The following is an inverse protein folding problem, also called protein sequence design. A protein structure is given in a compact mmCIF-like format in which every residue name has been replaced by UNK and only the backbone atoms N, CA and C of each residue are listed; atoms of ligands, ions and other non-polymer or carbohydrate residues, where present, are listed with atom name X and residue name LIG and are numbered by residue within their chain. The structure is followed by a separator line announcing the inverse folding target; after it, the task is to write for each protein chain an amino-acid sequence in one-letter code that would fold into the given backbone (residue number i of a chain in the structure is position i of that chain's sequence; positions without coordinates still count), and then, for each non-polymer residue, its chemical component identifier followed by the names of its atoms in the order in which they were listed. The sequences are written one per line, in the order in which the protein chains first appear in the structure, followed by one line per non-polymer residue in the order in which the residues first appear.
data_IF_610988008186
#
_entry.id   IF_610988008186
#
_cell.length_a   1.000
_cell.length_b   1.000
_cell.length_c   1.000
_cell.angle_alpha   90.00
_cell.angle_beta   90.00
_cell.angle_gamma   90.00
#
_symmetry.space_group_name_H-M   'P 1'
#
loop_
_entity.id
_entity.type
_entity.pdbx_description
1 polymer ?
#
# COMPACT_ATOMS: atom_id res chain seq x y z
N UNK A 1 5.81 16.52 27.09
CA UNK A 1 6.85 16.81 25.95
C UNK A 1 8.02 16.15 26.17
N UNK A 2 8.28 15.32 25.01
CA UNK A 2 9.55 14.44 24.90
C UNK A 2 10.83 15.33 24.30
N UNK A 3 11.81 16.01 25.01
CA UNK A 3 12.92 16.70 24.33
C UNK A 3 13.71 15.77 23.24
N UNK A 4 13.67 15.92 22.29
CA UNK A 4 14.66 15.10 21.15
C UNK A 4 16.18 15.35 21.88
N UNK A 5 16.56 14.61 22.23
CA UNK A 5 17.82 14.34 22.74
C UNK A 5 18.50 14.62 21.25
N UNK A 6 19.35 15.42 20.75
CA UNK A 6 20.28 15.39 19.70
C UNK A 6 21.44 15.02 20.39
N UNK A 7 22.12 13.39 20.25
CA UNK A 7 23.79 13.19 20.67
C UNK A 7 24.13 13.24 19.43
N UNK A 8 25.23 14.79 19.39
CA UNK A 8 25.91 14.60 18.72
C UNK A 8 27.10 13.41 18.99
N UNK A 9 27.09 12.42 18.25
CA UNK A 9 28.13 11.40 17.89
C UNK A 9 29.39 12.22 17.95
N UNK A 10 30.47 12.28 18.75
CA UNK A 10 31.40 11.62 18.54
C UNK A 10 31.71 10.14 18.35
N UNK A 11 32.46 10.16 17.86
CA UNK A 11 33.69 8.59 17.43
C UNK A 11 32.94 7.79 18.74
N UNK A 12 31.66 6.93 18.12
CA UNK A 12 31.02 6.15 19.39
C UNK A 12 32.28 5.34 19.86
N UNK A 13 32.13 4.58 21.26
CA UNK A 13 33.14 3.49 21.34
C UNK A 13 32.09 2.31 20.56
N UNK A 14 32.90 1.07 20.32
CA UNK A 14 32.81 0.27 19.79
C UNK A 14 32.04 -1.26 20.61
N UNK A 15 30.86 -1.89 20.15
CA UNK A 15 31.01 -3.13 21.11
C UNK A 15 30.55 -4.08 20.50
N UNK A 16 31.31 -5.94 20.66
CA UNK A 16 30.54 -6.76 20.32
C UNK A 16 29.43 -7.16 19.86
N UNK A 17 28.50 -6.47 20.56
CA UNK A 17 27.42 -6.87 20.89
C UNK A 17 26.53 -6.17 19.43
N UNK A 18 25.28 -6.88 19.11
CA UNK A 18 24.30 -6.77 18.09
C UNK A 18 23.12 -7.28 17.90
N UNK A 19 22.50 -6.95 17.08
CA UNK A 19 20.79 -7.28 16.85
C UNK A 19 20.46 -8.62 15.55
N UNK A 20 19.51 -9.41 16.31
CA UNK A 20 19.16 -10.13 15.62
C UNK A 20 17.84 -9.79 15.46
N UNK A 21 16.27 -11.21 15.19
CA UNK A 21 15.63 -11.12 15.05
C UNK A 21 15.30 -13.13 14.70
N UNK A 22 14.29 -13.17 15.38
CA UNK A 22 13.33 -13.98 15.62
C UNK A 22 12.57 -14.86 14.38
N UNK A 23 12.72 -16.07 13.94
CA UNK A 23 12.70 -16.42 12.79
C UNK A 23 11.26 -15.53 12.34
N UNK A 24 10.42 -14.97 10.82
CA UNK A 24 9.85 -14.44 10.52
C UNK A 24 9.83 -15.02 9.31
N UNK A 25 8.27 -15.66 9.06
CA UNK A 25 8.17 -16.24 7.46
C UNK A 25 6.53 -14.95 7.58
N UNK A 26 6.15 -14.29 6.47
CA UNK A 26 4.97 -13.76 6.21
C UNK A 26 4.16 -14.29 4.80
N UNK A 27 3.23 -14.06 4.60
CA UNK A 27 2.24 -14.11 3.23
C UNK A 27 1.64 -12.80 3.11
N UNK A 28 2.28 -12.35 1.81
CA UNK A 28 1.70 -10.96 1.28
C UNK A 28 0.24 -10.65 1.00
N UNK A 29 0.09 -9.94 1.53
CA UNK A 29 -2.05 -9.62 1.50
C UNK A 29 -2.85 -10.32 2.38
N UNK A 30 -2.16 -10.71 3.57
CA UNK A 30 -3.07 -11.77 4.11
C UNK A 30 -3.37 -10.30 5.56
N UNK A 31 -4.25 -10.72 5.87
CA UNK A 31 -5.18 -9.65 6.68
C UNK A 31 -4.62 -9.40 8.22
N UNK A 32 -4.10 -10.59 8.31
CA UNK A 32 -3.37 -10.95 9.74
C UNK A 32 -1.98 -10.09 10.52
N UNK A 33 -1.94 -9.71 11.49
CA UNK A 33 -0.57 -9.28 12.39
C UNK A 33 0.64 -10.58 12.07
N UNK A 34 1.29 -10.13 11.85
CA UNK A 34 3.04 -10.51 12.04
C UNK A 34 3.48 -10.34 13.31
N UNK A 35 4.47 -10.96 13.89
CA UNK A 35 5.35 -10.06 14.56
C UNK A 35 6.61 -10.78 14.81
N UNK A 36 7.68 -10.31 14.93
CA UNK A 36 8.77 -10.51 15.41
C UNK A 36 9.59 -10.12 16.25
N UNK A 37 10.32 -10.88 17.41
CA UNK A 37 11.03 -10.48 18.42
C UNK A 37 12.63 -10.33 18.08
N UNK A 38 12.93 -8.61 18.34
CA UNK A 38 13.88 -8.13 18.33
C UNK A 38 15.36 -8.71 19.32
N UNK A 39 16.39 -9.31 19.07
CA UNK A 39 16.96 -9.99 19.97
C UNK A 39 19.00 -9.43 20.09
N UNK A 40 19.22 -9.18 21.68
CA UNK A 40 20.49 -8.77 21.15
C UNK A 40 21.45 -10.07 21.61
N UNK A 41 22.64 -9.87 20.53
CA UNK A 41 23.94 -11.20 20.70
C UNK A 41 24.84 -10.55 21.14
N UNK A 42 26.09 -11.73 21.37
CA UNK A 42 27.28 -11.10 22.08
C UNK A 42 27.03 -10.53 23.36
N UNK A 43 26.13 -10.51 24.05
CA UNK A 43 26.09 -9.24 25.27
C UNK A 43 27.43 -9.26 25.94
N UNK A 44 28.51 -8.17 25.76
CA UNK A 44 29.63 -7.71 26.72
C UNK A 44 29.54 -6.70 27.61
N UNK A 45 28.12 -6.08 28.12
CA UNK A 45 28.08 -5.59 29.40
C UNK A 45 25.99 -5.39 29.81
N UNK A 46 25.87 -4.64 30.40
CA UNK A 46 24.38 -4.20 30.70
C UNK A 46 24.21 -3.28 30.30
N UNK A 47 22.62 -2.65 29.66
CA UNK A 47 22.36 -1.61 29.20
C UNK A 47 21.23 -0.96 29.91
N UNK A 48 21.04 0.51 30.08
CA UNK A 48 19.66 1.18 30.56
C UNK A 48 18.72 1.68 29.73
N UNK A 49 19.43 2.00 28.57
CA UNK A 49 18.62 2.41 27.36
C UNK A 49 19.14 2.00 26.24
N UNK A 50 18.47 1.68 24.71
CA UNK A 50 18.52 1.48 23.39
C UNK A 50 17.75 2.31 22.91
N UNK A 51 18.59 2.90 21.59
CA UNK A 51 17.43 3.10 20.60
C UNK A 51 18.68 2.97 19.04
N UNK A 52 17.45 3.07 18.19
CA UNK A 52 17.59 2.45 16.75
C UNK A 52 16.68 2.41 15.92
N UNK A 53 17.00 2.59 14.75
CA UNK A 53 16.10 2.50 13.72
C UNK A 53 16.23 1.64 12.69
N UNK A 54 14.58 0.63 12.57
CA UNK A 54 14.67 0.15 11.68
C UNK A 54 13.66 0.27 10.16
N UNK A 55 14.45 -0.01 8.97
CA UNK A 55 14.08 0.45 8.24
C UNK A 55 13.52 -0.64 6.88
N UNK A 56 12.23 -0.55 7.59
CA UNK A 56 11.07 -1.59 6.74
C UNK A 56 10.95 -1.49 5.37
N UNK A 57 11.43 -3.05 4.56
CA UNK A 57 11.39 -2.84 3.26
C UNK A 57 9.86 -2.24 2.69
N UNK A 58 10.07 -2.09 1.46
CA UNK A 58 8.42 -2.04 0.95
C UNK A 58 7.29 -2.38 1.11
N UNK A 59 6.51 -2.25 1.29
CA UNK A 59 5.27 -3.54 1.46
C UNK A 59 5.36 -3.84 3.10
N UNK A 60 5.94 -4.31 3.86
CA UNK A 60 6.17 -3.78 5.63
C UNK A 60 6.07 -2.95 5.78
N UNK A 61 4.53 -2.79 6.76
CA UNK A 61 4.36 -1.35 7.56
C UNK A 61 4.34 -2.06 9.10
N UNK A 62 4.08 -1.64 9.88
CA UNK A 62 4.27 -1.66 11.66
C UNK A 62 2.46 -1.31 11.60
N UNK A 63 1.99 -2.48 12.18
CA UNK A 63 0.60 -2.09 12.86
C UNK A 63 0.79 -0.78 13.80
N UNK A 64 -0.50 0.10 13.63
CA UNK A 64 -0.63 1.14 13.90
C UNK A 64 -1.79 1.17 15.54
N UNK A 65 -1.77 1.33 16.53
CA UNK A 65 -2.43 0.98 17.24
C UNK A 65 -3.76 2.67 17.35
N UNK A 66 -4.65 2.24 18.12
CA UNK A 66 -5.79 3.41 18.04
C UNK A 66 -4.99 4.69 18.79
N UNK A 67 -4.17 4.70 19.42
CA UNK A 67 -3.06 6.31 19.16
C UNK A 67 -2.61 6.68 18.78
N UNK A 68 -2.16 6.37 17.15
CA UNK A 68 -1.88 6.18 16.44
C UNK A 68 -0.08 6.10 16.26
N UNK A 69 0.31 5.63 16.98
CA UNK A 69 1.74 5.11 17.17
C UNK A 69 1.98 3.51 16.73
N UNK A 70 3.18 3.12 16.59
CA UNK A 70 3.49 1.72 16.10
C UNK A 70 3.26 0.44 16.93
N UNK A 71 2.88 -0.11 16.90
CA UNK A 71 2.68 -1.54 17.92
C UNK A 71 3.76 -1.93 18.17
N UNK A 72 4.47 -2.35 19.22
CA UNK A 72 5.98 -2.46 20.02
C UNK A 72 5.48 -2.81 20.85
N UNK A 73 6.15 -3.76 21.88
CA UNK A 73 5.97 -4.44 23.25
C UNK A 73 7.19 -4.79 23.81
N UNK A 74 7.57 -4.52 24.39
CA UNK A 74 8.63 -5.42 25.89
C UNK A 74 8.04 -7.06 25.62
N UNK A 75 9.45 -7.49 25.41
CA UNK A 75 9.53 -9.08 25.17
C UNK A 75 9.11 -9.13 27.13
N UNK A 76 8.61 -10.36 27.51
CA UNK A 76 8.04 -10.32 28.94
C UNK A 76 8.17 -12.41 28.91
N UNK A 77 9.03 -12.84 27.50
CA UNK A 77 9.27 -14.04 27.96
C UNK A 77 10.40 -14.44 29.08
N UNK A 78 10.48 -15.55 29.12
CA UNK A 78 11.94 -16.15 30.02
C UNK A 78 13.13 -15.53 29.65
N UNK A 79 13.35 -15.80 28.12
CA UNK A 79 14.17 -15.49 27.48
C UNK A 79 14.37 -13.84 27.53
N UNK A 80 13.54 -12.96 28.13
CA UNK A 80 13.82 -11.37 27.95
C UNK A 80 15.25 -10.81 28.72
N UNK A 81 15.81 -10.42 28.34
CA UNK A 81 17.02 -9.70 29.04
C UNK A 81 16.62 -8.30 29.36
N UNK A 82 15.19 -7.74 29.59
CA UNK A 82 14.57 -6.40 29.59
C UNK A 82 14.02 -6.58 31.12
N UNK A 83 13.62 -7.71 31.54
CA UNK A 83 13.24 -8.12 32.64
C UNK A 83 13.94 -8.43 33.71
N UNK A 84 13.56 -7.91 34.93
CA UNK A 84 15.22 -8.12 36.00
C UNK A 84 15.44 -9.77 36.68
N UNK A 85 15.97 -10.16 37.47
CA UNK A 85 15.49 -11.22 38.33
C UNK A 85 14.77 -11.74 38.69
N UNK A 86 13.34 -11.17 39.05
CA UNK A 86 12.17 -11.11 39.90
C UNK A 86 10.94 -11.59 38.56
N UNK A 87 11.61 -10.86 36.87
CA UNK A 87 10.51 -11.23 36.13
C UNK A 87 9.88 -9.30 36.54
N UNK A 88 10.47 -8.64 37.05
CA UNK A 88 9.95 -6.96 36.99
C UNK A 88 10.28 -6.62 35.66
N UNK A 89 9.94 -5.93 34.66
CA UNK A 89 9.83 -4.61 33.99
C UNK A 89 10.23 -3.60 34.75
N UNK A 90 11.21 -2.94 34.50
CA UNK A 90 11.75 -1.32 35.11
C UNK A 90 12.18 -0.93 33.67
N UNK A 91 11.99 -0.97 32.16
CA UNK A 91 12.40 -0.12 31.25
C UNK A 91 10.89 0.03 30.81
N UNK A 92 10.75 1.44 29.79
CA UNK A 92 9.70 1.64 29.05
C UNK A 92 10.02 1.86 27.35
N UNK A 93 9.32 1.40 26.55
CA UNK A 93 9.59 1.05 25.35
C UNK A 93 8.36 2.36 24.23
N UNK A 94 9.29 2.70 23.77
CA UNK A 94 8.38 3.88 22.68
C UNK A 94 8.94 3.74 21.20
N UNK A 95 7.93 3.62 20.21
CA UNK A 95 8.59 4.07 19.26
C UNK A 95 7.79 4.90 18.33
N UNK A 96 8.07 5.30 16.83
CA UNK A 96 7.79 6.08 16.17
C UNK A 96 7.76 5.71 14.61
N UNK A 97 7.52 5.69 13.53
CA UNK A 97 6.81 5.92 12.55
C UNK A 97 6.79 7.02 11.54
N UNK A 98 8.01 7.06 10.73
CA UNK A 98 8.16 8.13 10.02
C UNK A 98 7.91 7.43 8.37
N UNK A 99 6.03 8.25 8.29
CA UNK A 99 5.57 8.22 6.49
C UNK A 99 6.65 9.18 5.61
N UNK A 100 7.25 9.73 5.98
CA UNK A 100 7.81 10.52 4.92
C UNK A 100 9.06 10.27 4.51
N UNK A 101 10.42 9.92 5.57
CA UNK A 101 11.31 8.59 5.22
C UNK A 101 10.53 7.35 5.00
N UNK A 102 9.51 7.42 4.77
CA UNK A 102 8.94 5.95 4.01
C UNK A 102 9.98 4.33 4.98
N UNK A 103 9.47 3.69 5.70
CA UNK A 103 9.63 2.92 6.06
C UNK A 103 10.54 2.70 7.32
N UNK A 104 11.14 4.18 8.09
CA UNK A 104 11.90 3.80 9.46
C UNK A 104 11.18 4.19 10.58
N UNK A 105 11.18 2.77 11.03
CA UNK A 105 10.58 2.61 12.31
C UNK A 105 11.44 2.95 13.61
N UNK A 106 11.28 3.90 14.04
CA UNK A 106 12.62 4.07 15.10
C UNK A 106 11.92 4.19 16.75
N UNK A 107 13.02 3.00 17.00
CA UNK A 107 12.74 2.34 18.87
C UNK A 107 13.36 2.88 20.10
N UNK A 108 12.96 3.06 20.94
CA UNK A 108 13.71 3.43 21.98
C UNK A 108 13.09 2.82 23.34
N UNK A 109 14.02 1.91 24.00
CA UNK A 109 13.37 1.37 25.30
C UNK A 109 14.28 2.19 25.91
N UNK A 110 14.05 2.78 27.18
CA UNK A 110 15.10 3.32 28.35
C UNK A 110 13.84 2.78 29.80
N UNK A 111 14.88 3.12 30.64
CA UNK A 111 14.82 3.17 32.40
C UNK A 111 14.43 4.46 32.83
N UNK A 112 13.55 5.02 33.52
CA UNK A 112 13.36 5.65 34.23
C UNK A 112 14.51 6.24 35.81
N UNK A 113 14.05 4.82 35.97
CA UNK A 113 14.65 4.26 37.16
C UNK A 113 16.53 4.22 37.32
N UNK A 114 16.71 4.32 35.72
CA UNK A 114 18.59 3.81 35.50
C UNK A 114 18.46 2.50 35.70
N UNK A 115 17.84 1.48 35.74
CA UNK A 115 17.47 0.49 35.50
C UNK A 115 18.23 -0.35 34.99
N UNK A 116 19.03 -1.46 35.16
CA UNK A 116 20.08 -2.15 33.88
C UNK A 116 19.12 -3.39 33.64
N UNK A 117 19.79 -3.46 32.22
CA UNK A 117 19.18 -4.87 31.46
C UNK A 117 20.17 -6.21 31.59
N UNK A 118 19.61 -7.22 32.03
CA UNK A 118 20.74 -8.29 32.01
C UNK A 118 21.47 -7.97 30.82
N UNK A 119 23.13 -8.96 31.31
CA UNK A 119 23.98 -8.73 30.72
C UNK A 119 24.48 -10.24 30.14
N UNK A 120 23.03 -10.63 29.57
CA UNK A 120 23.10 -11.89 28.50
C UNK A 120 22.17 -12.05 27.45
N UNK A 121 22.23 -12.90 26.35
CA UNK A 121 22.07 -12.86 25.38
C UNK A 121 20.15 -13.00 25.19
N UNK A 122 19.59 -12.15 24.84
CA UNK A 122 18.04 -12.17 25.64
C UNK A 122 16.98 -11.52 24.04
N UNK A 123 15.91 -11.93 24.04
CA UNK A 123 14.62 -10.87 23.69
C UNK A 123 14.81 -9.55 24.38
N UNK A 124 14.69 -8.65 23.47
CA UNK A 124 14.47 -7.04 23.69
C UNK A 124 12.84 -6.88 23.55
N UNK A 125 12.45 -6.88 22.40
CA UNK A 125 11.08 -6.38 22.43
C UNK A 125 10.30 -6.59 20.91
N UNK A 126 8.90 -7.10 21.24
CA UNK A 126 8.37 -7.64 19.68
C UNK A 126 7.70 -6.09 19.01
N UNK A 127 7.63 -6.27 17.40
CA UNK A 127 7.76 -5.54 16.55
C UNK A 127 6.00 -6.60 15.40
N UNK A 128 4.62 -5.63 15.79
CA UNK A 128 3.93 -5.92 15.28
C UNK A 128 3.88 -5.51 13.63
N UNK A 129 3.81 -6.13 12.34
CA UNK A 129 3.85 -5.85 11.05
C UNK A 129 2.76 -6.49 10.49
N UNK A 130 2.25 -5.63 9.47
CA UNK A 130 1.21 -6.43 8.34
C UNK A 130 1.97 -6.18 6.79
N UNK A 131 1.80 -7.17 5.81
CA UNK A 131 2.55 -7.57 4.68
C UNK A 131 1.58 -7.11 3.82
N UNK A 132 1.88 -5.99 3.13
CA UNK A 132 1.36 -5.86 1.30
C UNK A 132 1.43 -7.18 0.34
N UNK A 133 0.34 -6.95 -0.04
CA UNK A 133 -0.14 -7.85 -1.27
C UNK A 133 1.29 -7.83 -2.52
N UNK A 134 2.05 -6.48 -1.89
CA UNK A 134 3.02 -6.39 -2.91
C UNK A 134 4.56 -6.46 -2.66
N UNK A 135 4.66 -7.07 -1.16
CA UNK A 135 5.79 -7.44 -0.40
C UNK A 135 6.44 -8.27 -1.68
N UNK A 136 7.45 -8.18 -1.72
CA UNK A 136 8.46 -8.80 -2.94
C UNK A 136 8.89 -10.30 -2.20
N UNK A 137 8.58 -11.36 -2.33
CA UNK A 137 8.53 -12.72 -2.55
C UNK A 137 10.32 -13.19 -2.38
N UNK A 138 10.76 -13.95 -1.34
CA UNK A 138 12.15 -14.40 -1.19
C UNK A 138 12.25 -14.25 0.35
N UNK A 139 13.82 -14.03 0.05
CA UNK A 139 14.49 -13.60 1.15
C UNK A 139 14.29 -11.77 1.43
N UNK A 140 13.35 -11.53 2.59
CA UNK A 140 14.09 -9.71 2.68
C UNK A 140 14.38 -9.84 3.74
N UNK A 141 15.36 -8.52 3.90
CA UNK A 141 15.82 -7.65 4.96
C UNK A 141 15.51 -6.50 5.49
N UNK A 142 15.83 -6.23 6.51
CA UNK A 142 15.29 -5.02 7.87
C UNK A 142 16.91 -4.75 8.03
N UNK A 143 17.21 -3.06 7.19
CA UNK A 143 17.99 -2.76 7.72
C UNK A 143 18.38 -1.80 9.24
N UNK A 144 19.55 -2.09 9.63
CA UNK A 144 19.23 -1.38 11.22
C UNK A 144 20.76 -0.44 11.59
N UNK A 145 19.99 0.84 11.84
CA UNK A 145 21.14 1.97 11.67
C UNK A 145 20.89 2.67 13.29
N UNK A 146 21.50 3.74 13.24
CA UNK A 146 21.56 4.64 14.59
C UNK A 146 20.99 4.16 15.82
N UNK A 147 21.80 2.81 16.08
CA UNK A 147 22.08 2.06 17.52
C UNK A 147 22.70 2.48 18.18
N UNK A 148 22.38 2.87 19.01
CA UNK A 148 23.26 3.37 20.65
C UNK A 148 22.66 2.48 22.11
N UNK A 149 23.90 1.78 22.31
CA UNK A 149 23.35 0.87 23.52
C UNK A 149 24.47 1.68 24.62
N UNK A 150 23.25 2.12 25.84
CA UNK A 150 23.49 3.18 26.51
C UNK A 150 23.86 2.28 28.46
N UNK A 151 24.98 2.51 28.76
CA UNK A 151 25.66 1.77 29.84
C UNK A 151 24.87 3.14 30.96
N UNK A 152 24.93 2.66 32.18
CA UNK A 152 24.45 3.74 33.83
C UNK A 152 25.75 4.49 33.62
N UNK A 153 26.83 4.13 33.60
CA UNK A 153 28.12 4.93 34.18
C UNK A 153 28.18 5.86 33.02
N UNK A 154 28.02 6.96 33.58
CA UNK A 154 28.40 8.36 32.90
C UNK A 154 27.28 8.32 31.63
N UNK A 155 26.36 7.70 31.62
CA UNK A 155 25.25 7.52 30.16
C UNK A 155 26.10 7.22 28.92
N UNK A 156 26.99 6.62 28.97
CA UNK A 156 28.10 6.30 27.61
C UNK A 156 27.23 5.43 26.85
N UNK A 157 27.71 5.95 25.50
CA UNK A 157 26.77 5.50 24.39
C UNK A 157 27.79 4.07 23.81
N UNK A 158 27.56 3.11 23.34
CA UNK A 158 28.18 2.39 22.34
C UNK A 158 27.51 1.82 20.92
N UNK A 159 28.29 1.64 20.06
CA UNK A 159 27.58 1.32 19.04
C UNK A 159 27.79 -0.11 18.50
N UNK A 160 27.61 -1.36 17.96
CA UNK A 160 27.68 -2.37 17.40
C UNK A 160 28.94 -1.96 16.60
N UNK A 161 30.15 -2.94 16.46
CA UNK A 161 31.22 -3.10 15.92
C UNK A 161 30.91 -3.66 14.23
N UNK A 162 29.72 -4.19 14.24
CA UNK A 162 29.20 -5.28 13.03
C UNK A 162 28.11 -5.15 13.58
N UNK A 163 27.10 -4.90 12.62
CA UNK A 163 25.41 -4.88 12.75
C UNK A 163 24.68 -5.46 11.07
N UNK A 164 24.61 -6.76 11.36
CA UNK A 164 23.81 -7.29 9.80
C UNK A 164 22.46 -7.12 9.98
N UNK A 165 22.09 -7.27 8.42
CA UNK A 165 20.56 -7.17 8.48
C UNK A 165 19.79 -7.45 8.88
N UNK A 166 18.98 -7.70 9.59
CA UNK A 166 17.94 -8.87 10.11
C UNK A 166 16.79 -9.26 9.04
N UNK A 167 17.31 -10.90 8.93
CA UNK A 167 16.25 -11.21 7.55
C UNK A 167 15.07 -12.14 8.29
N UNK A 168 14.26 -12.24 6.49
CA UNK A 168 13.06 -12.43 7.31
C UNK A 168 12.65 -13.40 5.93
N UNK A 169 12.06 -14.52 6.34
CA UNK A 169 11.13 -15.29 4.71
C UNK A 169 9.62 -14.58 4.56
N UNK A 170 9.49 -14.40 2.84
CA UNK A 170 8.69 -13.81 2.54
C UNK A 170 7.63 -14.40 1.43
N UNK A 171 6.54 -15.43 1.51
CA UNK A 171 5.81 -16.38 0.76
C UNK A 171 5.73 -15.82 -0.44
N UNK A 172 5.48 -16.94 -1.67
CA UNK A 172 5.05 -16.40 -2.88
C UNK A 172 3.60 -16.81 -3.37
N UNK A 173 3.19 -16.81 -2.40
CA UNK A 173 0.93 -16.95 -2.11
C UNK A 173 1.09 -15.31 -1.30
N UNK A 174 0.10 -14.50 -2.39
CA UNK A 174 -0.28 -13.45 -2.11
C UNK A 174 -1.86 -13.40 -2.56
N UNK A 175 -2.28 -12.07 -1.70
CA UNK A 175 -4.01 -12.15 -1.35
C UNK A 175 -4.24 -10.25 -1.87
N UNK A 176 -4.91 -9.99 -2.75
CA UNK A 176 -5.49 -8.91 -2.75
C UNK A 176 -6.91 -8.81 -2.67
N UNK A 177 -7.53 -8.01 -2.16
CA UNK A 177 -8.71 -7.77 -1.57
C UNK A 177 -9.64 -6.80 -2.72
N UNK A 178 -10.60 -7.14 -3.33
CA UNK A 178 -11.06 -6.40 -4.31
C UNK A 178 -12.49 -5.91 -4.04
N UNK A 179 -12.61 -4.41 -4.00
CA UNK A 179 -14.03 -4.06 -3.55
C UNK A 179 -14.59 -3.05 -4.46
N UNK A 180 -15.53 -3.16 -5.43
CA UNK A 180 -16.51 -2.31 -6.16
C UNK A 180 -17.85 -2.31 -5.99
N UNK A 181 -18.24 -0.89 -5.61
CA UNK A 181 -19.52 -0.64 -4.74
C UNK A 181 -20.15 -0.97 -6.06
N UNK A 182 -21.63 -1.35 -5.16
CA UNK A 182 -22.54 -1.35 -6.26
C UNK A 182 -23.20 -0.05 -7.07
N UNK A 183 -22.95 1.10 -5.77
CA UNK A 183 -23.72 2.75 -6.45
C UNK A 183 -22.62 3.24 -7.62
N UNK A 184 -21.03 2.94 -7.23
CA UNK A 184 -20.36 3.26 -8.31
C UNK A 184 -20.02 1.98 -9.65
N UNK A 185 -20.23 1.05 -9.16
CA UNK A 185 -19.87 0.12 -10.29
C UNK A 185 -18.50 -0.07 -10.67
N UNK A 186 -17.66 0.58 -10.98
CA UNK A 186 -16.24 1.02 -11.63
C UNK A 186 -15.67 1.13 -10.59
N UNK A 187 -13.76 0.13 -10.85
CA UNK A 187 -13.13 0.49 -9.73
C UNK A 187 -11.66 0.62 -10.31
N UNK A 188 -10.61 0.75 -9.71
CA UNK A 188 -9.51 0.36 -10.89
C UNK A 188 -8.77 -0.81 -9.56
N UNK A 189 -7.53 -1.74 -10.29
CA UNK A 189 -6.51 -2.70 -9.55
C UNK A 189 -5.66 -2.97 -10.53
N UNK A 190 -4.53 -2.75 -9.48
CA UNK A 190 -3.51 -3.48 -9.38
C UNK A 190 -3.53 -5.28 -8.96
N UNK A 191 -3.08 -5.70 -9.51
CA UNK A 191 -2.20 -7.18 -8.53
C UNK A 191 -1.44 -8.12 -8.63
N UNK A 192 -0.12 -8.16 -7.96
CA UNK A 192 1.34 -9.03 -8.31
C UNK A 192 1.36 -9.94 -8.86
N UNK A 193 0.20 -10.53 -9.38
CA UNK A 193 0.12 -12.04 -9.65
C UNK A 193 -0.96 -11.94 -10.82
N UNK A 194 -0.92 -13.27 -11.67
CA UNK A 194 -1.84 -13.76 -13.02
C UNK A 194 -2.93 -14.09 -12.01
N UNK A 195 -4.50 -13.48 -12.15
CA UNK A 195 -5.70 -13.94 -11.86
C UNK A 195 -6.53 -14.02 -13.03
N UNK A 196 -7.85 -15.08 -12.80
CA UNK A 196 -8.85 -15.32 -13.70
C UNK A 196 -10.02 -13.91 -13.13
N UNK A 197 -10.75 -13.53 -14.13
CA UNK A 197 -11.88 -12.80 -13.22
C UNK A 197 -12.83 -13.03 -12.60
N UNK A 198 -13.26 -12.83 -11.19
CA UNK A 198 -14.68 -13.60 -10.54
C UNK A 198 -15.92 -12.99 -11.18
N UNK A 199 -16.44 -14.35 -11.34
CA UNK A 199 -17.65 -14.03 -11.90
C UNK A 199 -18.41 -12.77 -11.34
N UNK A 200 -19.53 -11.98 -12.75
CA UNK A 200 -19.93 -10.67 -12.91
C UNK A 200 -18.88 -9.30 -12.74
N UNK A 201 -17.39 -9.52 -12.94
CA UNK A 201 -16.69 -8.85 -12.88
C UNK A 201 -15.79 -8.53 -14.30
N UNK A 202 -15.74 -7.54 -14.62
CA UNK A 202 -15.03 -7.15 -16.57
C UNK A 202 -14.02 -6.04 -15.72
N UNK A 203 -13.25 -6.37 -16.70
CA UNK A 203 -11.97 -5.75 -16.78
C UNK A 203 -11.35 -5.54 -18.43
N UNK A 204 -10.57 -4.33 -17.72
CA UNK A 204 -10.48 -3.29 -19.42
C UNK A 204 -9.21 -2.84 -19.07
N UNK A 205 -8.80 -2.84 -20.37
CA UNK A 205 -7.06 -2.28 -20.71
C UNK A 205 -7.70 -0.52 -21.42
N UNK A 206 -6.93 0.61 -21.17
CA UNK A 206 -6.89 1.37 -21.81
C UNK A 206 -5.63 2.15 -22.33
N UNK A 207 -5.37 2.51 -23.69
CA UNK A 207 -4.98 2.49 -24.45
C UNK A 207 -4.64 3.96 -25.03
N UNK A 208 -6.11 4.52 -25.45
CA UNK A 208 -6.22 5.64 -26.22
C UNK A 208 -7.78 6.16 -25.12
N UNK A 209 -8.02 7.76 -25.32
CA UNK A 209 -9.19 8.08 -25.77
C UNK A 209 -9.93 8.66 -27.21
N UNK A 210 -11.17 8.88 -26.86
CA UNK A 210 -11.86 9.24 -28.14
C UNK A 210 -12.87 10.87 -27.16
N UNK A 211 -12.60 11.66 -27.83
CA UNK A 211 -12.74 12.85 -26.97
C UNK A 211 -13.32 12.62 -25.60
N UNK A 212 -14.12 12.82 -25.11
CA UNK A 212 -14.24 12.89 -23.31
C UNK A 212 -14.83 11.60 -22.74
N UNK A 213 -13.96 10.58 -23.58
CA UNK A 213 -14.35 9.14 -22.96
C UNK A 213 -12.63 8.71 -23.26
N UNK A 214 -12.99 7.48 -22.28
CA UNK A 214 -11.63 6.59 -22.57
C UNK A 214 -12.13 5.31 -23.62
N UNK A 215 -11.25 5.00 -24.17
CA UNK A 215 -11.35 3.88 -25.06
C UNK A 215 -10.92 2.76 -24.16
N UNK A 216 -11.76 1.12 -23.84
CA UNK A 216 -11.92 0.65 -23.05
C UNK A 216 -12.06 -0.85 -24.01
N UNK A 217 -10.50 -1.55 -23.63
CA UNK A 217 -10.78 -3.16 -24.20
C UNK A 217 -10.56 -4.04 -23.10
N UNK A 218 -11.72 -4.89 -23.27
CA UNK A 218 -11.77 -5.97 -22.54
C UNK A 218 -10.89 -6.84 -22.18
N UNK A 219 -10.58 -7.11 -21.59
CA UNK A 219 -9.36 -8.47 -20.77
C UNK A 219 -9.63 -9.50 -20.20
N UNK A 220 -9.58 -10.85 -20.50
CA UNK A 220 -10.22 -11.94 -19.84
C UNK A 220 -9.57 -12.01 -18.77
N UNK A 221 -8.82 -11.93 -18.01
CA UNK A 221 -7.61 -11.94 -17.56
C UNK A 221 -6.92 -10.99 -16.65
N UNK A 222 -6.09 -10.98 -15.32
CA UNK A 222 -5.50 -9.56 -14.95
C UNK A 222 -4.06 -10.44 -15.21
N UNK A 223 -3.04 -9.49 -15.67
CA UNK A 223 -1.66 -9.66 -15.61
C UNK A 223 -1.17 -9.23 -14.37
N UNK A 224 -0.14 -9.58 -13.60
CA UNK A 224 1.19 -9.63 -12.87
C UNK A 224 1.16 -7.92 -13.11
N UNK A 225 1.13 -7.22 -11.68
CA UNK A 225 1.72 -5.83 -12.05
C UNK A 225 1.40 -4.93 -13.19
N UNK A 226 0.10 -4.93 -14.22
CA UNK A 226 -0.59 -4.37 -15.21
C UNK A 226 -1.97 -3.64 -14.30
N UNK A 227 -2.54 -2.40 -14.66
CA UNK A 227 -3.52 -1.85 -14.28
C UNK A 227 -4.19 -1.91 -15.09
N UNK A 228 -5.23 -2.20 -14.45
CA UNK A 228 -6.91 -2.16 -15.02
C UNK A 228 -7.88 -1.19 -14.08
N UNK A 229 -9.03 -1.02 -15.38
CA UNK A 229 -10.15 -0.23 -14.87
C UNK A 229 -11.25 -1.56 -14.64
N UNK A 230 -11.74 -2.07 -13.89
CA UNK A 230 -13.34 -2.60 -12.89
C UNK A 230 -14.23 -2.43 -13.30
N UNK A 231 -15.11 -3.02 -13.98
CA UNK A 231 -16.80 -2.97 -13.86
C UNK A 231 -17.55 -4.25 -13.01
N UNK A 232 -18.49 -3.97 -12.30
CA UNK A 232 -19.12 -4.95 -11.88
C UNK A 232 -20.54 -4.63 -11.62
N UNK A 233 -21.70 -4.32 -11.96
CA UNK A 233 -23.23 -4.19 -12.35
C UNK A 233 -23.60 -4.28 -10.70
N UNK A 234 -23.63 -4.94 -10.36
CA UNK A 234 -24.34 -5.55 -9.32
C UNK A 234 -23.08 -5.16 -7.84
N UNK A 235 -21.86 -4.79 -8.05
CA UNK A 235 -20.59 -4.70 -7.01
C UNK A 235 -20.35 -5.84 -6.76
N UNK A 236 -19.10 -5.95 -6.54
CA UNK A 236 -18.21 -6.89 -6.36
C UNK A 236 -17.46 -6.65 -4.75
N UNK A 237 -17.40 -7.64 -3.78
CA UNK A 237 -16.61 -7.60 -2.64
C UNK A 237 -16.20 -9.13 -2.78
N UNK A 238 -14.79 -9.50 -2.72
CA UNK A 238 -14.39 -10.73 -2.14
C UNK A 238 -12.49 -10.37 -2.43
N UNK A 239 -11.92 -11.67 -2.64
CA UNK A 239 -10.68 -11.49 -2.68
C UNK A 239 -10.05 -12.61 -3.94
N UNK A 240 -8.84 -12.24 -4.61
CA UNK A 240 -8.06 -12.96 -5.49
C UNK A 240 -6.57 -13.10 -4.65
N UNK A 241 -6.29 -14.52 -5.07
CA UNK A 241 -4.86 -15.03 -4.21
C UNK A 241 -4.09 -15.87 -5.80
N UNK A 242 -2.81 -15.86 -5.71
CA UNK A 242 -2.07 -16.08 -6.30
C UNK A 242 -0.53 -16.04 -6.12
N UNK A 243 0.19 -16.46 -6.94
CA UNK A 243 1.71 -16.60 -6.28
C UNK A 243 2.68 -15.73 -7.75
N UNK A 244 3.04 -14.76 -6.93
CA UNK A 244 3.76 -13.68 -7.15
C UNK A 244 5.19 -14.11 -7.53
N UNK A 245 5.72 -14.62 -8.67
CA UNK A 245 7.06 -14.52 -9.81
C UNK A 245 7.93 -13.04 -9.16
N UNK A 246 8.60 -13.51 -8.59
CA UNK A 246 9.94 -12.84 -8.04
C UNK A 246 10.50 -11.22 -8.71
N UNK A 247 10.55 -12.34 -10.39
CA UNK A 247 11.73 -12.39 -10.71
C UNK A 247 10.58 -11.00 -12.19
N UNK A 248 9.70 -10.93 -11.45
CA UNK A 248 8.19 -9.71 -12.66
C UNK A 248 8.54 -8.35 -11.91
N UNK A 249 8.66 -8.72 -10.16
CA UNK A 249 8.50 -7.29 -9.53
C UNK A 249 9.03 -6.45 -10.12
N UNK A 250 8.06 -5.13 -10.14
CA UNK A 250 8.16 -3.60 -10.62
C UNK A 250 8.26 -2.47 -9.41
N UNK A 251 8.80 -1.74 -9.87
CA UNK A 251 8.49 -0.20 -8.55
C UNK A 251 7.13 0.16 -9.02
N UNK A 252 6.65 0.07 -10.53
CA UNK A 252 5.88 0.99 -10.91
C UNK A 252 5.17 0.28 -12.07
N UNK A 253 3.74 0.24 -11.85
CA UNK A 253 2.94 -0.83 -12.81
C UNK A 253 2.22 0.33 -13.77
N UNK A 254 2.83 0.20 -15.32
CA UNK A 254 2.39 0.99 -16.56
C UNK A 254 1.91 0.26 -17.31
N UNK A 255 0.53 0.53 -17.81
CA UNK A 255 0.00 -0.19 -19.06
C UNK A 255 -1.01 1.03 -19.56
N UNK A 256 -0.73 1.18 -21.29
CA UNK A 256 -1.16 2.44 -22.02
C UNK A 256 -1.54 3.50 -21.48
N UNK A 257 -2.21 4.02 -20.99
CA UNK A 257 -2.70 5.28 -20.26
C UNK A 257 -2.88 4.95 -18.55
N UNK A 258 -3.03 4.22 -18.26
CA UNK A 258 -2.87 4.09 -16.81
C UNK A 258 -1.99 3.44 -16.02
N UNK A 259 -1.50 4.19 -14.94
CA UNK A 259 -0.46 3.93 -13.85
C UNK A 259 -1.12 3.44 -12.47
N UNK A 260 -0.74 2.68 -11.93
CA UNK A 260 -0.75 1.53 -11.14
C UNK A 260 0.07 1.75 -9.77
N UNK A 261 -0.33 2.17 -8.26
CA UNK A 261 0.11 2.02 -7.15
C UNK A 261 0.48 1.12 -6.62
N UNK A 262 1.65 0.33 -6.63
CA UNK A 262 2.21 -0.89 -5.77
C UNK A 262 2.51 -0.73 -4.71
N UNK A 263 2.75 0.59 -4.47
CA UNK A 263 3.00 1.72 -2.14
C UNK A 263 1.89 2.64 -3.28
N UNK A 264 1.53 2.89 -1.64
CA UNK A 264 0.07 4.10 -1.70
C UNK A 264 1.60 5.17 -1.93
N UNK A 265 0.69 6.52 -2.47
CA UNK A 265 1.68 7.17 -3.53
C UNK A 265 0.61 8.78 -3.67
N UNK A 266 1.05 9.71 -3.12
CA UNK A 266 0.34 11.11 -3.55
C UNK A 266 0.71 11.03 -5.33
N UNK A 267 -0.52 11.77 -5.96
CA UNK A 267 -0.17 12.47 -7.18
C UNK A 267 -0.79 13.64 -7.00
N UNK A 268 -0.22 14.65 -8.08
CA UNK A 268 -0.48 15.92 -8.44
C UNK A 268 -0.43 16.38 -9.63
N UNK A 269 -0.59 15.37 -10.38
CA UNK A 269 -1.02 15.23 -11.88
C UNK A 269 -2.13 14.05 -12.08
N UNK A 270 -2.42 14.17 -13.61
CA UNK A 270 -3.34 12.98 -14.35
C UNK A 270 -5.05 13.26 -13.61
N UNK A 271 -5.51 12.12 -13.58
CA UNK A 271 -6.78 11.95 -13.36
C UNK A 271 -7.14 10.56 -12.43
N UNK A 272 -8.11 10.82 -11.23
CA UNK A 272 -8.57 10.01 -10.47
C UNK A 272 -9.80 9.28 -10.46
N UNK A 273 -10.40 8.17 -10.24
CA UNK A 273 -11.66 7.25 -10.64
C UNK A 273 -12.60 8.11 -9.49
N UNK A 274 -13.39 8.82 -9.76
CA UNK A 274 -14.37 8.62 -8.51
C UNK A 274 -15.86 9.13 -8.97
N UNK A 275 -16.97 9.09 -8.49
CA UNK A 275 -18.46 9.49 -8.28
C UNK A 275 -18.96 10.65 -8.26
N UNK A 276 -19.25 11.72 -7.97
CA UNK A 276 -19.46 12.81 -7.92
C UNK A 276 -21.03 13.37 -8.14
N UNK A 277 -21.84 11.97 -8.17
CA UNK A 277 -23.46 11.73 -8.39
C UNK A 277 -23.65 11.94 -9.80
N UNK A 278 -23.24 12.00 -11.12
CA UNK A 278 -23.49 11.92 -12.20
C UNK A 278 -22.90 10.43 -13.23
N UNK A 279 -22.27 9.51 -12.23
CA UNK A 279 -21.80 8.24 -12.52
C UNK A 279 -20.11 8.73 -11.95
N UNK A 280 -19.53 7.19 -12.23
CA UNK A 280 -18.32 7.29 -12.06
C UNK A 280 -17.38 7.84 -13.29
N UNK A 281 -16.52 8.40 -13.43
CA UNK A 281 -15.59 9.02 -13.80
C UNK A 281 -14.22 9.43 -13.45
N UNK A 282 -12.73 9.23 -14.47
CA UNK A 282 -11.59 9.92 -13.97
C UNK A 282 -11.79 11.37 -14.16
N UNK A 283 -11.63 11.95 -12.45
CA UNK A 283 -11.44 13.48 -13.04
C UNK A 283 -9.80 13.62 -12.97
N UNK A 284 -10.00 15.42 -13.09
CA UNK A 284 -8.50 15.73 -13.07
C UNK A 284 -7.83 15.78 -12.23
N UNK A 285 -6.93 16.02 -11.28
CA UNK A 285 -6.69 16.50 -10.07
C UNK A 285 -6.33 18.09 -9.88
N UNK A 286 -6.00 18.64 -10.99
CA UNK A 286 -5.76 19.79 -11.04
C UNK A 286 -4.24 20.42 -10.08
N UNK A 287 -3.49 19.74 -10.06
CA UNK A 287 -2.58 20.11 -9.43
C UNK A 287 -2.74 20.25 -8.19
N UNK A 288 -3.81 19.38 -7.28
CA UNK A 288 -4.20 18.97 -5.57
C UNK A 288 -3.51 18.15 -5.92
N UNK A 289 -2.89 17.70 -4.40
CA UNK A 289 -2.53 16.03 -3.68
C UNK A 289 -3.85 15.01 -4.05
N UNK A 290 -3.25 14.09 -4.16
CA UNK A 290 -4.74 13.12 -4.36
C UNK A 290 -3.50 11.79 -3.80
N UNK A 291 -4.24 11.07 -2.73
CA UNK A 291 -3.78 9.91 -2.45
C UNK A 291 -4.13 8.97 -3.15
N UNK A 292 -3.07 7.90 -3.92
CA UNK A 292 -3.33 6.54 -4.37
C UNK A 292 -3.30 5.68 -3.56
N UNK A 293 -4.10 4.98 -3.24
CA UNK A 293 -3.88 3.34 -2.49
C UNK A 293 -3.07 2.91 -3.09
N UNK A 294 -2.28 1.96 -2.39
CA UNK A 294 -1.79 0.38 -2.62
C UNK A 294 -3.11 -0.31 -3.39
N UNK A 295 -2.24 -0.85 -4.57
CA UNK A 295 -3.42 -1.79 -5.73
C UNK A 295 -4.32 -0.89 -6.60
N UNK A 296 -4.66 0.10 -6.88
CA UNK A 296 -5.23 1.46 -6.96
C UNK A 296 -4.60 1.89 -8.45
N UNK A 297 -5.25 2.30 -9.21
CA UNK A 297 -4.70 3.42 -10.04
C UNK A 297 -5.31 4.69 -10.63
N UNK A 298 -4.50 5.46 -11.40
CA UNK A 298 -4.87 6.44 -11.97
C UNK A 298 -4.52 6.70 -13.41
N UNK A 299 -5.03 7.59 -13.96
CA UNK A 299 -5.11 8.09 -15.74
C UNK A 299 -3.86 9.00 -15.82
N UNK A 300 -2.77 8.63 -16.82
CA UNK A 300 -2.35 9.86 -17.20
C UNK A 300 -2.77 9.70 -18.65
N UNK A 301 -2.74 11.09 -19.29
CA UNK A 301 -3.01 11.42 -20.11
C UNK A 301 -2.15 12.34 -21.09
N UNK A 302 -1.39 12.02 -22.20
CA UNK A 302 -0.22 13.38 -22.52
C UNK A 302 -0.78 14.65 -22.47
N UNK A 303 -2.54 14.95 -22.57
CA UNK A 303 -2.65 16.56 -23.00
C UNK A 303 -3.57 16.46 -21.67
N UNK A 304 -3.46 17.15 -20.16
CA UNK A 304 -3.62 16.93 -19.51
C UNK A 304 -5.35 17.93 -19.22
N UNK A 305 -5.39 18.67 -20.72
CA UNK A 305 -6.44 20.26 -20.61
C UNK A 305 -8.01 19.40 -20.43
N UNK A 306 -8.00 18.23 -19.79
CA UNK A 306 -9.69 18.16 -19.85
C UNK A 306 -10.26 17.76 -18.45
N UNK A 307 -11.37 18.29 -17.69
CA UNK A 307 -11.64 18.25 -16.51
C UNK A 307 -12.20 16.44 -16.42
N UNK A 308 -12.67 15.85 -16.97
CA UNK A 308 -12.82 14.75 -16.75
C UNK A 308 -12.63 13.56 -17.81
N UNK A 309 -12.72 12.63 -17.63
CA UNK A 309 -12.92 11.59 -19.06
C UNK A 309 -14.44 10.22 -18.25
N UNK A 310 -14.96 10.18 -19.44
CA UNK A 310 -16.37 8.98 -19.17
C UNK A 310 -15.57 7.69 -19.36
N UNK A 311 -16.24 6.58 -19.46
CA UNK A 311 -16.03 5.48 -20.47
C UNK A 311 -17.17 5.40 -21.42
N UNK A 312 -16.15 5.19 -22.48
CA UNK A 312 -16.67 4.47 -23.64
C UNK A 312 -16.51 2.97 -23.68
N UNK A 313 -17.94 1.87 -23.45
CA UNK A 313 -17.52 0.54 -23.26
C UNK A 313 -17.85 0.08 -24.84
N UNK A 314 -16.74 0.10 -25.57
CA UNK A 314 -17.64 -0.67 -26.71
C UNK A 314 -18.18 -1.81 -26.80
N UNK A 315 -19.69 -1.86 -26.60
CA UNK A 315 -19.96 -3.19 -26.86
C UNK A 315 -20.17 -3.56 -28.27
N UNK A 316 -19.53 -4.71 -28.58
CA UNK A 316 -19.95 -5.74 -29.57
C UNK A 316 -21.47 -6.28 -29.06
N UNK A 317 -21.82 -6.32 -28.16
CA UNK A 317 -23.07 -6.83 -28.12
C UNK A 317 -24.28 -5.53 -27.97
N UNK A 318 -25.65 -5.38 -28.64
CA UNK A 318 -26.73 -4.83 -28.80
C UNK A 318 -27.10 -4.62 -27.31
N UNK A 319 -26.70 -4.52 -26.41
CA UNK A 319 -27.44 -4.75 -24.78
C UNK A 319 -27.33 -3.32 -24.12
N UNK A 320 -28.95 -2.86 -23.95
CA UNK A 320 -29.00 -1.51 -22.93
C UNK A 320 -28.34 -0.91 -22.12
N UNK A 321 -27.85 0.03 -23.25
CA UNK A 321 -26.87 1.39 -22.56
C UNK A 321 -28.24 2.09 -22.20
N UNK A 322 -27.92 2.65 -20.57
CA UNK A 322 -28.65 3.47 -20.05
C UNK A 322 -27.47 4.59 -19.92
N UNK A 323 -27.09 5.53 -21.01
CA UNK A 323 -26.52 6.25 -20.62
C UNK A 323 -26.75 7.84 -20.08
N UNK A 324 -26.79 8.19 -19.29
CA UNK A 324 -26.69 9.18 -18.36
C UNK A 324 -25.80 10.49 -19.33
N UNK A 325 -26.55 10.56 -20.20
CA UNK A 325 -25.21 11.55 -20.97
C UNK A 325 -25.43 13.13 -20.44
N UNK A 326 -24.25 13.54 -20.45
CA UNK A 326 -24.75 14.62 -19.84
C UNK A 326 -25.16 15.84 -20.75
N UNK A 327 -26.03 16.76 -20.02
CA UNK A 327 -26.80 17.16 -20.66
C UNK A 327 -26.84 18.67 -21.77
N UNK A 328 -26.18 17.74 -23.09
CA UNK A 328 -25.92 19.16 -24.09
C UNK A 328 -25.60 17.94 -25.52
N UNK A 329 -25.91 17.36 -25.89
CA UNK A 329 -26.14 16.32 -27.05
C UNK A 329 -27.12 16.56 -27.89
N UNK A 330 -27.16 17.41 -28.86
CA UNK A 330 -28.56 17.34 -29.93
C UNK A 330 -28.35 15.94 -30.34
N UNK A 331 -30.37 15.22 -30.62
CA UNK A 331 -30.56 14.34 -31.10
C UNK A 331 -30.49 14.54 -32.37
N UNK A 332 -30.54 13.84 -33.42
CA UNK A 332 -30.85 13.65 -34.76
C UNK A 332 -31.61 12.52 -35.29
N UNK A 333 -32.35 12.57 -36.08
CA UNK A 333 -32.82 11.59 -37.02
C UNK A 333 -31.73 11.21 -37.62
N UNK A 334 -31.96 9.92 -38.61
CA UNK A 334 -31.31 9.07 -39.61
C UNK A 334 -31.28 10.07 -40.87
N UNK A 335 -32.16 11.25 -40.95
CA UNK A 335 -32.24 12.42 -42.13
C UNK A 335 -31.12 13.28 -41.55
N UNK A 336 -31.30 13.52 -40.63
CA UNK A 336 -30.13 14.29 -40.15
C UNK A 336 -30.67 15.85 -39.62
N UNK A 337 -32.25 15.57 -38.85
CA UNK A 337 -32.78 16.45 -38.26
C UNK A 337 -33.30 16.99 -37.00
N UNK A 338 -33.04 17.56 -36.21
CA UNK A 338 -32.85 17.66 -34.80
C UNK A 338 -33.92 17.23 -34.49
N UNK A 339 -34.25 16.24 -33.13
CA UNK A 339 -35.33 15.98 -32.76
C UNK A 339 -35.37 15.94 -30.91
N UNK A 340 -36.37 16.79 -30.83
CA UNK A 340 -36.34 17.63 -29.51
C UNK A 340 -37.11 16.43 -28.65
N UNK A 341 -37.70 15.46 -28.73
CA UNK A 341 -38.45 14.32 -28.12
C UNK A 341 -37.62 12.83 -28.69
N UNK A 342 -37.14 12.34 -28.45
CA UNK A 342 -36.54 11.11 -28.89
C UNK A 342 -37.51 9.94 -28.40
N UNK A 343 -38.42 9.08 -29.45
CA UNK A 343 -39.41 8.05 -29.19
C UNK A 343 -38.65 6.55 -28.97
N UNK A 344 -38.67 5.90 -27.72
CA UNK A 344 -39.03 4.38 -28.15
C UNK A 344 -38.81 3.57 -29.01
N UNK A 345 -37.96 2.79 -29.52
CA UNK A 345 -37.88 1.65 -30.45
C UNK A 345 -37.75 2.91 -31.75
N UNK A 346 -36.71 3.90 -31.65
CA UNK A 346 -36.34 4.70 -32.96
C UNK A 346 -34.52 5.18 -32.57
N UNK A 347 -33.97 4.57 -34.15
CA UNK A 347 -33.00 4.97 -34.24
C UNK A 347 -32.30 6.75 -34.42
N UNK A 348 -31.55 6.95 -33.62
CA UNK A 348 -30.77 8.35 -33.92
C UNK A 348 -29.34 8.45 -33.72
N UNK A 349 -29.20 9.42 -34.05
CA UNK A 349 -27.74 10.12 -34.14
C UNK A 349 -27.31 10.86 -32.80
N UNK A 350 -26.83 10.52 -32.61
CA UNK A 350 -26.66 11.62 -30.86
C UNK A 350 -24.81 11.37 -30.80
N UNK A 351 -23.78 12.84 -30.90
CA UNK A 351 -22.46 12.70 -30.97
C UNK A 351 -22.29 12.09 -32.09
N UNK A 352 -22.48 12.20 -32.91
CA UNK A 352 -22.14 11.03 -34.48
C UNK A 352 -22.34 9.60 -34.52
N UNK A 353 -22.90 9.30 -33.43
CA UNK A 353 -23.21 7.55 -33.09
C UNK A 353 -24.67 7.88 -33.37
N UNK A 354 -24.74 6.00 -33.93
CA UNK A 354 -26.70 5.59 -34.31
C UNK A 354 -26.84 4.48 -32.92
N UNK A 355 -27.72 5.49 -32.35
CA UNK A 355 -28.07 5.39 -30.95
C UNK A 355 -30.01 4.94 -30.92
N UNK A 356 -30.23 3.61 -30.63
CA UNK A 356 -31.29 2.90 -30.39
C UNK A 356 -32.04 3.43 -28.75
N UNK A 357 -32.81 4.00 -29.02
CA UNK A 357 -33.69 4.47 -27.65
C UNK A 357 -34.30 3.55 -27.37
N UNK A 358 -34.27 3.10 -25.99
CA UNK A 358 -35.14 2.03 -25.63
C UNK A 358 -36.06 2.70 -24.77
N UNK A 359 -36.73 1.82 -24.17
CA UNK A 359 -38.26 2.24 -23.22
C UNK A 359 -37.36 3.32 -22.08
#
# INVERSE_FOLDING_TARGET
MFGLLTLNVHAADTTPDYLTISNLTVTPGNSGVYNFTVKMKNVSRSYTAINMDLHLPDGLTPQIKNDGKPRVAIDTSDDSMVLDEYGDNNHSIGATFDVVDKGVLRVVISSTANAEMQANDGNLFKVYVKASPFLKPGTASIAVDEIAFIVKEGGKAYQPASQPDLTFNVNSQSTVSLNISADNQWSTAVVPFNAALPTGVQAYSCSSTSGDYLVLEAVTSLAAYQPYILHAESGYTGALSGSVDATQYVATATAGLLSGAIVSRSITEGYVLQNKGDGACFYNVNGQSFNIPEGRCWLTVPDGSRAAFGFDVETTAVDNINIALPRSYEVYDLEGRRVVSPQAGHLYIIGGRKVLKLK
#
